data_IF_865946757766
#
_entry.id   IF_865946757766
#
_cell.length_a   1.000
_cell.length_b   1.000
_cell.length_c   1.000
_cell.angle_alpha   90.00
_cell.angle_beta   90.00
_cell.angle_gamma   90.00
#
_symmetry.space_group_name_H-M   'P 1'
#
loop_
_entity.id
_entity.type
_entity.pdbx_description
1 polymer ?
#
# COMPACT_ATOMS: atom_id res chain seq x y z
N UNK A 1 -24.35 -13.12 2.48
CA UNK A 1 -22.96 -13.73 2.28
C UNK A 1 -22.70 -11.99 1.91
N UNK A 2 -23.18 -11.47 1.10
CA UNK A 2 -22.84 -10.29 0.74
C UNK A 2 -23.08 -8.99 1.54
N UNK A 3 -23.82 -8.63 2.69
CA UNK A 3 -24.46 -8.29 4.02
C UNK A 3 -23.13 -8.71 4.93
N UNK A 4 -22.95 -10.04 4.76
CA UNK A 4 -21.54 -9.64 5.93
C UNK A 4 -20.08 -9.31 5.64
N UNK A 5 -20.05 -9.42 4.26
CA UNK A 5 -18.83 -8.40 3.75
C UNK A 5 -18.92 -6.86 3.67
N UNK A 6 -19.96 -6.78 3.33
CA UNK A 6 -20.46 -5.55 3.46
C UNK A 6 -20.26 -4.65 5.06
N UNK A 7 -20.95 -5.36 5.86
CA UNK A 7 -20.81 -5.35 7.29
C UNK A 7 -19.08 -5.10 7.67
N UNK A 8 -18.38 -6.09 7.48
CA UNK A 8 -16.87 -5.59 7.79
C UNK A 8 -16.22 -5.06 6.90
N UNK A 9 -16.87 -4.62 6.28
CA UNK A 9 -15.67 -3.34 5.24
C UNK A 9 -16.30 -2.25 6.09
N UNK A 10 -17.64 -1.88 6.66
CA UNK A 10 -18.26 -0.76 7.20
C UNK A 10 -18.28 -0.64 8.84
N UNK A 11 -17.93 -1.59 9.44
CA UNK A 11 -17.99 -1.91 10.59
C UNK A 11 -17.26 -1.07 11.61
N UNK A 12 -16.49 -0.23 11.54
CA UNK A 12 -15.75 0.44 12.16
C UNK A 12 -16.47 2.19 11.74
N UNK A 13 -17.51 1.84 12.47
CA UNK A 13 -18.43 3.27 12.64
C UNK A 13 -19.26 3.89 10.94
N UNK A 14 -19.50 2.69 10.25
CA UNK A 14 -19.69 2.58 8.86
C UNK A 14 -18.49 3.23 7.81
N UNK A 15 -17.25 3.34 8.57
CA UNK A 15 -16.27 3.83 7.35
C UNK A 15 -15.77 2.86 7.14
N UNK A 16 -15.00 3.80 5.96
CA UNK A 16 -14.20 2.17 4.81
C UNK A 16 -12.65 2.32 5.21
N UNK A 17 -12.52 1.67 4.79
CA UNK A 17 -10.76 0.93 5.79
C UNK A 17 -10.14 2.10 4.55
N UNK A 18 -8.75 2.97 5.04
CA UNK A 18 -8.40 3.57 4.14
C UNK A 18 -7.18 3.39 3.62
N UNK A 19 -6.65 3.20 2.54
CA UNK A 19 -5.44 2.99 1.98
C UNK A 19 -4.72 4.33 1.41
N UNK A 20 -3.57 4.21 1.89
CA UNK A 20 -2.21 5.20 1.30
C UNK A 20 -1.83 4.71 -0.36
N UNK A 21 -1.22 5.61 -1.45
CA UNK A 21 -1.12 4.97 -2.23
C UNK A 21 0.06 5.90 -2.83
N UNK A 22 1.32 5.40 -2.68
CA UNK A 22 2.78 6.26 -3.08
C UNK A 22 3.81 6.11 -4.03
N UNK A 23 3.04 6.68 -5.21
CA UNK A 23 4.15 6.06 -6.19
C UNK A 23 4.10 7.26 -6.98
N UNK A 24 5.47 7.87 -7.97
CA UNK A 24 5.84 8.94 -8.35
C UNK A 24 5.41 9.05 -10.07
N UNK A 25 5.05 7.80 -10.39
CA UNK A 25 4.01 7.84 -11.57
C UNK A 25 2.69 8.23 -11.61
N UNK A 26 2.09 9.33 -11.90
CA UNK A 26 0.49 9.67 -11.82
C UNK A 26 -0.43 8.37 -12.27
N UNK A 27 -0.10 7.99 -13.52
CA UNK A 27 -1.11 7.17 -14.26
C UNK A 27 -1.36 5.49 -13.00
N UNK A 28 -0.11 5.50 -12.84
CA UNK A 28 -0.34 4.30 -11.70
C UNK A 28 -1.04 4.53 -10.84
N UNK A 29 -0.38 5.68 -10.07
CA UNK A 29 -1.89 6.03 -8.51
C UNK A 29 -2.90 6.23 -9.10
N UNK A 30 -3.49 6.58 -10.17
CA UNK A 30 -4.71 7.07 -10.18
C UNK A 30 -5.62 5.68 -10.84
N UNK A 31 -4.83 4.40 -11.66
CA UNK A 31 -5.43 3.70 -11.87
C UNK A 31 -5.47 2.28 -10.49
N UNK A 32 -4.39 2.80 -10.05
CA UNK A 32 -4.42 1.58 -8.56
C UNK A 32 -5.46 2.40 -7.49
N UNK A 33 -5.46 4.19 -7.52
CA UNK A 33 -6.71 4.52 -6.69
C UNK A 33 -8.48 4.19 -7.81
N UNK A 34 -8.55 3.75 -8.60
CA UNK A 34 -9.77 3.33 -9.44
C UNK A 34 -9.99 2.17 -8.96
N UNK A 35 -9.23 1.67 -8.97
CA UNK A 35 -9.61 -0.14 -8.51
C UNK A 35 -9.25 -0.58 -6.94
N UNK A 36 -9.11 0.56 -6.50
CA UNK A 36 -9.23 0.20 -4.94
C UNK A 36 -10.94 0.47 -4.38
N UNK A 37 -11.06 1.70 -5.31
CA UNK A 37 -12.47 2.01 -5.19
C UNK A 37 -13.10 1.75 -5.23
N UNK A 38 -13.48 1.16 -6.32
CA UNK A 38 -14.38 0.73 -7.22
C UNK A 38 -14.93 -0.84 -6.85
N UNK A 39 -13.74 -1.90 -6.96
CA UNK A 39 -13.39 -2.97 -7.00
C UNK A 39 -13.50 -3.41 -5.59
N UNK A 40 -12.85 -2.94 -4.49
CA UNK A 40 -12.33 -3.08 -3.39
C UNK A 40 -12.90 -2.05 -2.06
N UNK A 41 -13.87 -1.31 -2.44
CA UNK A 41 -14.58 -0.19 -2.03
C UNK A 41 -13.63 0.02 -0.67
N UNK A 42 -12.73 0.75 -1.42
CA UNK A 42 -11.75 1.14 -0.10
C UNK A 42 -11.97 2.98 -0.33
N UNK A 43 -12.01 3.84 0.92
CA UNK A 43 -11.25 5.02 0.49
C UNK A 43 -9.67 5.37 0.60
N UNK A 44 -9.06 5.99 -0.89
CA UNK A 44 -7.66 6.39 -1.20
C UNK A 44 -7.45 7.38 -0.76
N UNK A 45 -6.00 7.42 -0.33
CA UNK A 45 -5.47 9.01 -0.90
C UNK A 45 -4.24 8.73 -1.70
N UNK A 46 -3.80 9.66 -2.48
CA UNK A 46 -2.62 9.02 -3.27
C UNK A 46 -1.63 10.24 -3.05
N UNK A 47 -0.36 9.66 -3.18
CA UNK A 47 0.71 10.56 -3.47
C UNK A 47 1.57 10.55 -4.40
N UNK A 48 2.49 11.59 -5.35
CA UNK A 48 3.21 11.10 -6.22
C UNK A 48 4.34 11.41 -5.80
N UNK A 49 4.77 11.84 -4.47
CA UNK A 49 5.93 12.41 -3.70
C UNK A 49 5.69 12.12 -2.62
N UNK A 50 7.16 11.39 -2.44
CA UNK A 50 6.98 10.33 -0.66
C UNK A 50 7.19 11.72 0.19
N UNK A 51 7.99 12.76 0.44
CA UNK A 51 7.43 13.73 1.16
C UNK A 51 6.72 14.18 1.35
N UNK A 52 5.92 14.89 0.01
CA UNK A 52 4.33 15.14 0.92
C UNK A 52 3.23 14.04 1.77
N UNK A 53 3.75 12.42 1.08
CA UNK A 53 3.14 11.27 1.78
C UNK A 53 3.17 11.35 2.98
N UNK A 54 4.70 11.42 3.34
CA UNK A 54 5.06 11.35 4.68
C UNK A 54 4.87 13.07 5.43
N UNK A 55 4.60 13.82 5.16
CA UNK A 55 3.80 15.31 5.81
C UNK A 55 2.01 14.92 6.15
N UNK A 56 1.63 14.37 5.43
CA UNK A 56 0.39 14.10 5.54
C UNK A 56 -0.27 12.81 6.11
N UNK A 57 1.09 11.99 6.61
CA UNK A 57 0.85 10.61 7.11
C UNK A 57 0.54 11.04 8.55
N UNK A 58 -0.49 10.25 9.79
CA UNK A 58 -0.72 10.73 11.14
C UNK A 58 -0.79 8.79 11.29
N UNK A 59 -0.39 8.16 12.65
CA UNK A 59 -0.34 7.32 13.04
C UNK A 59 -2.17 6.55 13.07
N UNK A 60 -2.26 5.65 12.53
CA UNK A 60 -3.58 4.73 12.86
C UNK A 60 -4.75 5.32 11.90
N UNK A 61 -3.78 6.14 10.54
CA UNK A 61 -4.54 6.85 9.59
C UNK A 61 -4.94 6.16 8.75
N UNK A 62 -4.18 4.72 8.33
CA UNK A 62 -4.32 4.05 7.07
C UNK A 62 -4.05 2.15 7.55
N UNK A 63 -5.45 1.79 6.95
CA UNK A 63 -5.51 0.31 6.96
C UNK A 63 -4.06 -0.63 6.37
N UNK A 64 -3.35 0.08 5.52
CA UNK A 64 -1.98 -0.65 4.57
C UNK A 64 -1.92 1.18 3.84
N UNK A 65 -0.45 0.84 3.21
CA UNK A 65 0.38 1.13 2.36
C UNK A 65 0.94 0.94 1.10
N UNK A 66 0.68 1.35 0.10
CA UNK A 66 1.03 0.98 -0.89
C UNK A 66 2.45 1.88 -1.52
N UNK A 67 3.40 1.28 -1.65
CA UNK A 67 5.01 2.08 -1.61
C UNK A 67 5.67 1.76 -3.06
N UNK A 68 5.75 2.51 -4.23
CA UNK A 68 6.71 2.11 -4.94
C UNK A 68 8.16 2.00 -4.71
N UNK A 69 8.76 1.87 -5.12
CA UNK A 69 10.78 0.96 -4.05
C UNK A 69 11.16 2.38 -5.21
N UNK A 70 10.59 2.28 -7.20
CA UNK A 70 11.60 3.50 -7.38
C UNK A 70 11.07 4.96 -7.67
N UNK A 71 11.70 5.64 -6.12
CA UNK A 71 11.32 6.79 -6.84
C UNK A 71 12.52 7.83 -6.06
N UNK A 72 11.90 8.92 -7.51
CA UNK A 72 12.87 10.44 -6.63
C UNK A 72 13.39 10.22 -5.47
N UNK A 73 14.36 10.77 -4.79
CA UNK A 73 14.54 11.53 -3.67
C UNK A 73 14.67 10.76 -2.55
N UNK A 74 13.86 9.85 -2.56
CA UNK A 74 13.59 9.18 -1.13
C UNK A 74 12.81 7.77 -2.10
N UNK A 75 13.64 6.68 -1.99
CA UNK A 75 12.87 5.50 -2.44
C UNK A 75 12.15 5.25 -1.36
N UNK A 76 11.39 3.85 -1.52
CA UNK A 76 10.21 3.39 -0.65
C UNK A 76 10.58 2.51 0.53
N UNK A 77 11.57 2.16 0.67
CA UNK A 77 12.12 1.69 1.86
C UNK A 77 12.49 2.75 2.80
N UNK A 78 12.93 3.88 2.14
CA UNK A 78 13.21 4.68 2.92
C UNK A 78 12.14 5.76 3.37
N UNK A 79 11.27 5.27 2.43
CA UNK A 79 10.06 6.49 2.90
C UNK A 79 9.41 5.22 3.95
N UNK A 80 9.22 3.62 4.32
CA UNK A 80 8.88 2.86 4.71
C UNK A 80 9.41 3.00 6.16
N UNK A 81 11.12 3.24 6.28
CA UNK A 81 11.55 3.51 7.68
C UNK A 81 11.03 4.79 8.30
N UNK A 82 10.65 5.55 7.70
CA UNK A 82 10.27 6.50 8.07
C UNK A 82 8.70 6.62 8.67
N UNK A 83 7.69 6.08 7.96
CA UNK A 83 5.99 5.76 8.05
C UNK A 83 6.46 4.83 10.08
N UNK A 84 7.36 3.85 9.73
CA UNK A 84 7.45 3.21 11.18
C UNK A 84 7.25 3.68 12.17
N UNK A 85 8.34 4.98 11.91
CA UNK A 85 8.86 5.72 13.05
C UNK A 85 7.15 6.33 13.94
N UNK A 86 6.63 6.71 12.70
CA UNK A 86 5.52 7.87 13.31
C UNK A 86 4.46 6.60 13.91
N UNK A 87 4.07 5.60 12.96
CA UNK A 87 3.11 4.09 13.41
C UNK A 87 3.78 3.14 13.36
N UNK A 88 4.70 2.66 14.09
CA UNK A 88 4.97 0.68 14.53
C UNK A 88 4.18 -0.04 13.80
N UNK A 89 2.59 0.08 13.61
CA UNK A 89 1.98 -0.76 13.23
C UNK A 89 1.40 -0.87 11.93
N UNK A 90 2.41 -0.16 11.00
CA UNK A 90 1.70 0.48 10.07
C UNK A 90 1.91 -0.89 8.85
N UNK A 91 1.25 -1.04 7.75
CA UNK A 91 0.79 -2.29 7.32
C UNK A 91 1.32 -1.39 6.14
N UNK A 92 2.41 -2.42 5.24
CA UNK A 92 2.97 -1.95 3.95
C UNK A 92 3.00 -3.23 3.14
N UNK A 93 2.53 -2.73 1.79
CA UNK A 93 3.10 -3.19 0.51
C UNK A 93 4.09 -2.68 -0.55
N UNK A 94 4.84 -3.21 -1.24
CA UNK A 94 6.03 -2.76 -2.07
C UNK A 94 5.23 -2.88 -3.07
N UNK A 95 5.17 -2.13 -3.70
CA UNK A 95 5.01 -2.26 -5.24
C UNK A 95 6.48 -2.54 -6.44
N UNK A 96 7.01 -2.91 -7.17
CA UNK A 96 8.11 -3.49 -7.86
C UNK A 96 8.18 -3.75 -9.02
N UNK A 97 8.81 -2.94 -10.53
CA UNK A 97 8.67 -3.80 -11.30
C UNK A 97 9.11 -5.18 -11.41
N UNK A 98 9.34 -6.08 -12.20
CA UNK A 98 9.65 -7.64 -12.57
C UNK A 98 11.32 -7.36 -12.92
N UNK A 99 11.50 -6.62 -13.44
CA UNK A 99 12.99 -6.37 -13.58
C UNK A 99 13.83 -5.89 -12.18
N UNK A 100 13.38 -5.21 -10.93
CA UNK A 100 13.27 -4.73 -9.95
C UNK A 100 13.85 -5.28 -8.83
N UNK A 101 12.59 -6.90 -9.21
CA UNK A 101 12.46 -7.68 -8.07
C UNK A 101 13.67 -8.10 -7.47
N UNK A 102 14.00 -8.83 -8.54
CA UNK A 102 15.66 -9.76 -8.53
C UNK A 102 16.75 -8.65 -8.04
N UNK A 103 16.87 -7.38 -8.45
CA UNK A 103 18.13 -6.92 -7.90
C UNK A 103 17.73 -5.87 -6.66
N UNK A 104 16.34 -6.06 -5.78
CA UNK A 104 16.37 -5.45 -4.85
C UNK A 104 16.07 -6.24 -3.46
N UNK A 105 16.16 -7.88 -4.37
CA UNK A 105 15.86 -9.04 -3.47
C UNK A 105 16.66 -9.21 -2.22
N UNK A 106 18.38 -8.90 -2.48
CA UNK A 106 19.29 -8.45 -1.49
C UNK A 106 19.13 -7.63 -0.53
N UNK A 107 18.67 -6.52 -1.16
CA UNK A 107 18.42 -5.05 0.19
C UNK A 107 17.51 -5.33 1.19
N UNK A 108 16.26 -6.22 0.50
CA UNK A 108 14.82 -6.99 1.35
C UNK A 108 15.44 -7.36 2.25
N UNK A 109 16.60 -8.53 1.87
CA UNK A 109 16.84 -9.25 3.15
C UNK A 109 17.43 -8.80 4.24
N UNK A 110 18.47 -7.58 3.53
CA UNK A 110 18.88 -6.67 4.94
C UNK A 110 17.93 -6.09 6.00
N UNK A 111 16.38 -5.77 5.31
CA UNK A 111 15.33 -5.04 5.96
C UNK A 111 14.56 -6.27 6.49
N UNK A 112 15.01 -7.45 6.53
CA UNK A 112 14.42 -8.56 7.58
C UNK A 112 12.95 -8.11 6.52
N UNK A 113 12.78 -7.71 5.42
CA UNK A 113 11.30 -7.95 5.34
C UNK A 113 11.15 -9.41 4.24
N UNK A 114 9.96 -9.81 4.16
CA UNK A 114 9.43 -10.92 3.56
C UNK A 114 9.20 -10.85 2.08
N UNK A 115 9.57 -11.68 1.09
CA UNK A 115 8.64 -11.63 0.29
C UNK A 115 6.78 -11.30 0.20
N UNK A 116 6.49 -12.00 1.56
CA UNK A 116 5.04 -11.11 1.64
C UNK A 116 4.50 -9.25 1.66
N UNK A 117 5.76 -8.72 1.57
CA UNK A 117 5.66 -7.23 1.31
C UNK A 117 6.02 -7.14 0.54
N UNK A 118 5.70 -7.66 -0.83
CA UNK A 118 5.96 -7.23 -2.11
C UNK A 118 4.82 -7.51 -3.25
N UNK A 119 4.12 -6.21 -3.79
CA UNK A 119 3.51 -6.80 -5.02
C UNK A 119 4.29 -6.33 -6.65
N UNK A 120 4.32 -7.55 -7.65
CA UNK A 120 5.06 -7.19 -8.63
C UNK A 120 3.75 -6.63 -9.85
N UNK A 121 4.36 -5.46 -10.29
CA UNK A 121 4.16 -4.71 -11.31
C UNK A 121 3.93 -5.80 -12.70
N UNK A 122 3.18 -5.89 -13.56
CA UNK A 122 1.70 -5.42 -13.38
C UNK A 122 1.08 -6.02 -12.67
N UNK A 123 0.28 -5.75 -11.81
CA UNK A 123 -0.98 -6.36 -11.27
C UNK A 123 -2.64 -5.94 -11.86
N UNK A 124 -3.08 -7.28 -12.10
CA UNK A 124 -4.44 -7.18 -12.11
C UNK A 124 -5.22 -6.21 -10.74
N UNK A 125 -6.22 -5.43 -10.57
CA UNK A 125 -6.84 -5.19 -10.13
C UNK A 125 -8.03 -5.90 -9.30
N UNK A 126 -8.17 -7.30 -9.64
CA UNK A 126 -8.29 -8.27 -8.96
C UNK A 126 -7.32 -9.35 -7.64
N UNK A 127 -6.37 -9.22 -8.50
CA UNK A 127 -5.67 -9.74 -7.51
C UNK A 127 -4.71 -8.78 -6.50
N UNK A 128 -4.64 -7.30 -6.51
CA UNK A 128 -4.76 -6.24 -6.21
C UNK A 128 -5.39 -6.14 -4.91
N UNK A 129 -7.02 -6.28 -5.46
CA UNK A 129 -8.02 -6.67 -4.02
C UNK A 129 -7.80 -7.23 -3.14
N UNK A 130 -7.12 -8.62 -4.00
CA UNK A 130 -7.22 -9.57 -3.20
C UNK A 130 -6.00 -9.38 -1.50
N UNK A 131 -4.88 -9.27 -2.50
CA UNK A 131 -3.42 -9.08 -1.58
C UNK A 131 -3.65 -7.86 -0.55
N UNK A 132 -4.81 -7.01 -1.07
CA UNK A 132 -4.94 -5.45 0.17
C UNK A 132 -5.71 -6.04 0.84
N UNK A 133 -6.67 -7.39 1.21
CA UNK A 133 -7.95 -7.93 1.93
C UNK A 133 -7.17 -8.37 2.65
N UNK A 134 -6.19 -9.98 2.06
CA UNK A 134 -5.47 -10.76 2.54
C UNK A 134 -4.44 -9.86 4.02
N UNK A 135 -4.00 -8.63 3.31
CA UNK A 135 -2.71 -8.15 4.28
C UNK A 135 -3.76 -6.92 5.73
N UNK A 136 -4.71 -6.63 5.24
CA UNK A 136 -5.38 -5.87 6.19
C UNK A 136 -6.12 -6.90 7.33
N UNK A 137 -6.73 -7.94 6.65
CA UNK A 137 -7.01 -9.15 7.35
C UNK A 137 -6.08 -9.88 8.54
N UNK A 138 -4.68 -9.32 8.12
CA UNK A 138 -3.55 -10.58 8.46
C UNK A 138 -3.15 -9.48 10.13
N UNK A 139 -2.86 -10.37 10.81
CA UNK A 139 -2.24 -10.11 12.23
C UNK A 139 -0.71 -9.27 12.16
#
# INVERSE_FOLDING_TARGET
MYALCIKKVLTRQGTKERILVVDDEPDITLTLEAGLKIVGLFDVDTFNDPESALKSFKPDSYALVLIDIMMPKMNGFQLYERLKKIDPDVKVYFLTASEMYHENRRALAHCALNNDLFLQKPISTDDLVKEVHKKINSK
#
